data_IF_167602201974
#
_entry.id   IF_167602201974
#
_cell.length_a   1.000
_cell.length_b   1.000
_cell.length_c   1.000
_cell.angle_alpha   90.00
_cell.angle_beta   90.00
_cell.angle_gamma   90.00
#
_symmetry.space_group_name_H-M   'P 1'
#
loop_
_entity.id
_entity.type
_entity.pdbx_description
1 polymer ?
#
# COMPACT_ATOMS: atom_id res chain seq x y z
N UNK A 1 -15.92 -8.51 5.36
CA UNK A 1 -14.44 -8.10 4.77
C UNK A 1 -14.65 -7.04 3.92
N UNK A 2 -14.97 -5.76 4.40
CA UNK A 2 -14.89 -5.06 3.19
C UNK A 2 -14.01 -4.71 1.93
N UNK A 3 -14.37 -5.12 0.08
CA UNK A 3 -12.92 -5.18 -0.30
C UNK A 3 -12.96 -3.59 -0.89
N UNK A 4 -11.68 -3.58 -0.81
CA UNK A 4 -10.81 -2.26 -1.61
C UNK A 4 -11.58 -2.19 -3.10
N UNK A 5 -12.56 -3.10 -3.37
CA UNK A 5 -13.00 -3.49 -4.67
C UNK A 5 -12.58 -2.03 -5.81
N UNK A 6 -12.18 -1.33 -6.50
CA UNK A 6 -12.01 0.06 -6.86
C UNK A 6 -10.66 1.10 -6.63
N UNK A 7 -10.18 1.06 -5.22
CA UNK A 7 -9.06 1.80 -5.34
C UNK A 7 -8.20 1.06 -5.41
N UNK A 8 -6.89 1.68 -6.77
CA UNK A 8 -6.12 1.37 -7.18
C UNK A 8 -4.94 1.83 -6.01
N UNK A 9 -5.00 2.69 -5.30
CA UNK A 9 -4.11 3.27 -4.07
C UNK A 9 -4.07 2.53 -2.62
N UNK A 10 -4.70 1.43 -2.45
CA UNK A 10 -4.38 0.60 -1.12
C UNK A 10 -4.38 -0.96 -1.90
N UNK A 11 -3.15 -1.11 -0.85
CA UNK A 11 -2.77 -2.85 -0.99
C UNK A 11 -4.09 -3.93 -1.17
N UNK A 12 -4.41 -4.53 -2.36
CA UNK A 12 -5.27 -5.36 -2.30
C UNK A 12 -5.23 -6.57 -1.01
N UNK A 13 -6.02 -7.10 -0.41
CA UNK A 13 -6.35 -8.09 0.88
C UNK A 13 -6.76 -9.02 0.32
N UNK A 14 -6.18 -9.96 -0.25
CA UNK A 14 -6.58 -11.34 -0.79
C UNK A 14 -7.57 -12.29 0.08
N UNK A 15 -7.13 -12.50 1.14
CA UNK A 15 -7.51 -13.03 2.50
C UNK A 15 -6.92 -13.90 3.44
N UNK A 16 -6.52 -14.85 4.09
CA UNK A 16 -6.21 -15.34 5.00
C UNK A 16 -5.70 -16.52 5.11
N UNK A 17 -4.16 -17.33 5.34
CA UNK A 17 -4.09 -18.50 5.02
C UNK A 17 -3.50 -18.62 6.72
N UNK A 18 -3.88 -20.35 6.46
CA UNK A 18 -3.69 -20.96 7.91
C UNK A 18 -3.14 -22.52 8.06
N UNK A 19 -1.91 -22.07 8.65
CA UNK A 19 -0.61 -23.18 7.93
C UNK A 19 -1.43 -24.39 9.75
N UNK A 20 -1.76 -25.56 9.27
CA UNK A 20 -2.02 -26.53 10.31
C UNK A 20 -0.64 -27.21 10.92
N UNK A 21 0.07 -27.21 10.38
CA UNK A 21 1.54 -27.81 10.90
C UNK A 21 1.77 -26.76 12.05
N UNK A 22 2.08 -25.27 11.64
CA UNK A 22 2.63 -24.68 12.43
C UNK A 22 1.94 -23.61 13.83
N UNK A 23 0.42 -23.96 13.39
CA UNK A 23 -0.97 -23.28 13.82
C UNK A 23 -0.60 -21.39 14.04
N UNK A 24 0.06 -21.45 12.41
CA UNK A 24 -0.31 -19.89 12.41
C UNK A 24 -1.06 -19.50 11.64
N UNK A 25 -1.82 -18.01 11.37
CA UNK A 25 -2.18 -17.47 10.54
C UNK A 25 -1.29 -16.23 9.77
N UNK A 26 -1.51 -16.27 8.58
CA UNK A 26 -1.07 -15.48 7.61
C UNK A 26 -1.73 -14.75 6.55
N UNK A 27 -1.48 -13.46 6.40
CA UNK A 27 -2.25 -12.81 5.84
C UNK A 27 -1.86 -12.73 4.31
N UNK A 28 -2.71 -12.85 3.36
CA UNK A 28 -2.65 -12.76 1.75
C UNK A 28 -2.83 -11.78 1.16
N UNK A 29 -2.18 -11.11 0.92
CA UNK A 29 -2.26 -9.47 0.36
C UNK A 29 -1.54 -9.17 -1.17
N UNK A 30 -1.78 -8.15 -1.65
CA UNK A 30 -0.77 -8.13 -3.20
C UNK A 30 0.47 -7.52 -3.39
N UNK A 31 1.29 -8.54 -4.24
CA UNK A 31 2.43 -8.57 -4.37
C UNK A 31 3.23 -6.91 -4.72
N UNK A 32 3.83 -6.25 -4.21
CA UNK A 32 4.43 -4.76 -4.75
C UNK A 32 5.72 -5.27 -4.87
N UNK A 33 5.80 -5.05 -6.50
CA UNK A 33 6.91 -5.82 -7.56
C UNK A 33 8.20 -4.80 -7.09
N UNK A 34 8.05 -3.46 -6.69
CA UNK A 34 8.89 -2.16 -6.66
C UNK A 34 9.02 -2.08 -5.05
N UNK A 35 8.73 -3.12 -4.17
CA UNK A 35 8.78 -2.82 -2.64
C UNK A 35 7.75 -1.74 -2.22
N UNK A 36 8.84 -1.25 -1.51
CA UNK A 36 8.29 0.13 -0.80
C UNK A 36 8.62 1.58 -1.63
N UNK A 37 7.56 2.28 -1.12
CA UNK A 37 8.05 3.78 -1.40
C UNK A 37 9.54 4.27 -1.45
N UNK A 38 9.57 3.84 0.12
CA UNK A 38 10.99 4.39 0.36
C UNK A 38 12.20 3.63 -0.87
N UNK A 39 12.52 2.18 -0.82
CA UNK A 39 13.09 1.85 -1.40
C UNK A 39 13.23 1.99 -3.24
N UNK A 40 11.74 2.30 -3.77
CA UNK A 40 11.70 2.60 -4.96
C UNK A 40 12.35 4.01 -4.78
N UNK A 41 12.45 4.96 -4.21
CA UNK A 41 12.49 6.61 -4.19
C UNK A 41 14.46 6.78 -3.58
N UNK A 42 14.86 5.22 -3.08
CA UNK A 42 16.28 5.22 -3.17
C UNK A 42 16.96 4.76 -4.32
N UNK A 43 16.50 4.37 -5.10
CA UNK A 43 16.85 3.89 -6.51
C UNK A 43 16.74 4.51 -7.53
N UNK A 44 15.44 5.69 -7.33
CA UNK A 44 14.96 5.95 -8.71
C UNK A 44 14.88 7.65 -8.50
N UNK A 45 15.16 7.67 -6.96
CA UNK A 45 14.95 9.51 -6.94
C UNK A 45 15.28 10.71 -7.92
N UNK A 46 16.41 10.35 -8.57
CA UNK A 46 17.22 11.34 -9.38
C UNK A 46 16.78 11.07 -10.71
N UNK A 47 16.04 9.98 -11.20
CA UNK A 47 15.25 9.68 -12.53
C UNK A 47 13.63 10.63 -12.58
N UNK A 48 13.54 10.23 -11.17
CA UNK A 48 11.79 11.06 -11.60
C UNK A 48 12.01 12.45 -11.61
N UNK A 49 10.73 12.91 -12.92
CA UNK A 49 10.81 14.28 -12.99
C UNK A 49 9.48 14.61 -11.79
N UNK A 50 9.10 16.07 -12.07
CA UNK A 50 8.60 16.61 -10.93
C UNK A 50 7.24 15.93 -11.38
N UNK A 51 6.77 16.38 -12.59
CA UNK A 51 5.26 15.49 -12.63
C UNK A 51 4.92 14.12 -11.87
N UNK A 52 6.13 13.15 -12.02
CA UNK A 52 6.19 11.68 -11.64
C UNK A 52 6.04 11.98 -9.80
N UNK A 53 6.65 12.44 -9.69
CA UNK A 53 6.61 12.97 -7.91
C UNK A 53 5.69 13.50 -7.94
N UNK A 54 4.83 14.54 -8.19
CA UNK A 54 3.28 15.16 -8.26
C UNK A 54 2.78 13.69 -8.22
N UNK A 55 2.68 13.30 -8.74
CA UNK A 55 1.38 11.64 -9.19
C UNK A 55 1.46 11.10 -8.01
N UNK A 56 2.98 10.88 -7.60
CA UNK A 56 2.83 9.60 -6.55
C UNK A 56 1.91 10.14 -5.14
N UNK A 57 2.27 11.56 -5.29
CA UNK A 57 1.66 12.30 -3.69
C UNK A 57 -0.23 12.45 -3.88
N UNK A 58 -0.24 12.59 -5.39
CA UNK A 58 -1.64 12.62 -5.67
C UNK A 58 -2.38 11.05 -5.43
N UNK A 59 -1.58 9.81 -5.71
CA UNK A 59 -1.95 8.41 -5.06
C UNK A 59 -2.07 8.20 -3.85
N UNK A 60 -1.02 8.59 -3.19
CA UNK A 60 -0.87 8.50 -1.67
C UNK A 60 -2.13 9.14 -0.93
N UNK A 61 -2.38 10.52 -1.48
CA UNK A 61 -3.85 11.39 -0.94
C UNK A 61 -4.93 10.42 -1.02
N UNK A 62 -5.02 10.30 -2.21
CA UNK A 62 -6.23 9.15 -2.63
C UNK A 62 -7.07 8.01 -2.16
N UNK A 63 -5.36 7.44 -1.31
CA UNK A 63 -5.64 6.12 -0.97
C UNK A 63 -6.51 6.55 0.52
N UNK A 64 -5.56 8.09 1.25
CA UNK A 64 -5.84 8.25 2.26
C UNK A 64 -7.35 8.37 2.76
N UNK A 65 -7.85 9.44 1.66
CA UNK A 65 -9.20 10.00 1.43
C UNK A 65 -10.03 8.60 1.66
N UNK A 66 -9.65 7.55 0.77
CA UNK A 66 -10.16 6.58 0.94
C UNK A 66 -10.70 6.18 2.12
N UNK A 67 -9.34 5.69 2.81
CA UNK A 67 -9.39 4.62 4.03
C UNK A 67 -10.34 5.85 5.49
N UNK A 68 -9.95 7.45 4.80
CA UNK A 68 -10.73 8.08 6.04
C UNK A 68 -12.10 8.11 5.92
N UNK A 69 -12.65 8.26 4.68
CA UNK A 69 -14.17 7.95 4.16
C UNK A 69 -14.93 6.73 4.98
N UNK A 70 -14.16 5.56 5.03
CA UNK A 70 -14.52 4.69 5.99
C UNK A 70 -14.27 4.72 7.60
N UNK A 71 -13.98 5.74 7.94
CA UNK A 71 -13.95 6.16 9.22
C UNK A 71 -12.39 5.06 10.09
N UNK A 72 -11.00 5.44 8.85
CA UNK A 72 -10.03 4.61 9.20
C UNK A 72 -9.09 5.73 9.35
N UNK A 73 -8.52 5.40 10.54
CA UNK A 73 -6.86 6.00 10.41
C UNK A 73 -6.04 5.07 10.29
N UNK A 74 -4.83 5.69 9.30
CA UNK A 74 -3.90 4.82 9.33
C UNK A 74 -2.82 4.77 10.26
N UNK A 75 -2.20 5.60 11.43
CA UNK A 75 -1.76 5.96 12.15
C UNK A 75 -0.07 5.06 12.32
N UNK A 76 0.15 4.56 10.88
CA UNK A 76 1.68 4.30 10.62
C UNK A 76 1.68 5.31 9.42
N UNK A 77 1.49 5.99 8.61
CA UNK A 77 1.93 6.71 7.04
C UNK A 77 2.68 7.19 7.19
N UNK A 78 4.03 5.84 6.66
CA UNK A 78 5.49 6.43 6.59
C UNK A 78 5.51 5.45 5.10
N UNK A 79 6.81 5.98 4.74
CA UNK A 79 7.54 5.46 3.05
C UNK A 79 7.94 4.06 2.82
N UNK A 80 8.09 3.48 4.28
CA UNK A 80 8.11 2.17 4.55
C UNK A 80 6.79 1.19 4.44
N UNK A 81 5.76 1.79 4.58
CA UNK A 81 4.72 1.23 4.52
C UNK A 81 3.23 1.29 3.34
N UNK A 82 4.16 2.34 2.61
CA UNK A 82 3.91 2.79 1.16
C UNK A 82 4.10 2.02 0.04
N UNK A 83 3.78 1.15 -0.72
CA UNK A 83 4.12 -0.15 -1.95
C UNK A 83 3.48 0.78 -3.22
#
# INVERSE_FOLDING_TARGET
MRRTDGNNNIVQLYGVSFSPNTRDFTIVMQYAENGSLRKYLQCHFSSLDWPAKINLAIQITRGLEFIHLEHIAHRDLHSKNLR
#
